data_IF_529025285681
#
_entry.id   IF_529025285681
#
_cell.length_a   1.000
_cell.length_b   1.000
_cell.length_c   1.000
_cell.angle_alpha   90.00
_cell.angle_beta   90.00
_cell.angle_gamma   90.00
#
_symmetry.space_group_name_H-M   'P 1'
#
loop_
_entity.id
_entity.type
_entity.pdbx_description
1 polymer ?
#
# COMPACT_ATOMS: atom_id res chain seq x y z
N UNK A 1 23.43 11.68 12.03
CA UNK A 1 21.76 10.89 11.81
C UNK A 1 22.57 10.34 10.43
N UNK A 2 21.79 9.13 10.61
CA UNK A 2 21.66 7.94 9.73
C UNK A 2 20.45 9.07 8.61
N UNK A 3 20.63 9.02 7.43
CA UNK A 3 20.13 9.59 6.50
C UNK A 3 18.74 8.95 6.51
N UNK A 4 17.75 9.29 6.48
CA UNK A 4 16.04 8.10 6.09
C UNK A 4 15.87 7.86 4.83
N UNK A 5 15.64 6.33 4.10
CA UNK A 5 15.28 5.96 3.45
C UNK A 5 14.08 6.58 2.54
N UNK A 6 13.52 7.16 3.19
CA UNK A 6 12.05 7.87 2.96
C UNK A 6 11.57 6.45 2.38
N UNK A 7 11.10 5.64 3.54
CA UNK A 7 10.66 4.42 3.17
C UNK A 7 9.67 4.35 4.54
N UNK A 8 8.83 3.14 4.64
CA UNK A 8 7.84 2.50 6.02
C UNK A 8 8.67 1.91 6.63
N UNK A 9 10.11 1.17 6.51
CA UNK A 9 10.94 0.59 7.18
C UNK A 9 11.92 1.77 7.74
N UNK A 10 11.78 2.74 7.36
CA UNK A 10 12.06 4.00 8.69
C UNK A 10 11.28 3.85 9.60
N UNK A 11 9.84 2.83 9.97
CA UNK A 11 9.60 2.89 11.15
C UNK A 11 10.23 1.05 11.27
N UNK A 12 10.91 1.09 12.34
CA UNK A 12 12.07 -0.29 12.97
C UNK A 12 11.48 -0.86 13.43
N UNK A 13 11.24 -2.20 12.88
CA UNK A 13 11.22 -3.46 13.30
C UNK A 13 10.43 -3.73 12.17
N UNK A 14 9.76 -3.37 11.00
CA UNK A 14 8.86 -3.82 9.87
C UNK A 14 10.42 -3.50 8.73
N UNK A 15 9.88 -4.95 8.08
CA UNK A 15 10.28 -5.73 6.84
C UNK A 15 9.74 -5.75 5.76
N UNK A 16 9.49 -5.15 4.62
CA UNK A 16 9.16 -5.18 3.34
C UNK A 16 9.83 -5.99 2.41
N UNK A 17 8.89 -7.37 1.78
CA UNK A 17 9.39 -8.19 0.65
C UNK A 17 8.18 -7.47 -0.10
N UNK A 18 8.92 -8.55 -1.89
CA UNK A 18 8.26 -8.43 -2.79
C UNK A 18 8.56 -9.71 -3.91
N UNK A 19 7.45 -10.35 -4.39
CA UNK A 19 8.14 -11.30 -5.49
C UNK A 19 6.68 -11.05 -6.13
N UNK A 20 6.90 -11.08 -7.65
CA UNK A 20 5.59 -11.33 -9.16
C UNK A 20 6.44 -12.09 -10.08
N UNK A 21 5.37 -12.44 -10.71
CA UNK A 21 5.38 -13.06 -11.95
C UNK A 21 5.57 -12.09 -13.20
N UNK A 22 6.67 -11.95 -13.70
CA UNK A 22 6.55 -11.17 -14.77
C UNK A 22 5.21 -11.89 -15.92
N UNK A 23 5.42 -12.74 -16.32
CA UNK A 23 4.58 -13.89 -17.41
C UNK A 23 2.99 -13.36 -16.80
N UNK A 24 2.56 -13.54 -15.48
CA UNK A 24 1.33 -13.38 -14.90
C UNK A 24 1.18 -11.87 -15.27
N UNK A 25 1.52 -11.54 -15.04
CA UNK A 25 1.92 -9.64 -15.23
C UNK A 25 1.15 -9.20 -13.51
N UNK A 26 1.41 -9.99 -12.56
CA UNK A 26 0.90 -9.62 -11.31
C UNK A 26 1.80 -9.97 -10.00
N UNK A 27 1.98 -9.77 -8.98
CA UNK A 27 2.71 -9.72 -7.87
C UNK A 27 1.97 -9.74 -6.29
N UNK A 28 3.06 -10.08 -5.26
CA UNK A 28 2.80 -9.73 -3.58
C UNK A 28 3.67 -9.03 -3.56
N UNK A 29 3.09 -8.49 -2.17
CA UNK A 29 4.11 -7.35 -1.00
C UNK A 29 3.58 -7.98 -0.15
N UNK A 30 4.91 -8.14 1.05
CA UNK A 30 4.38 -8.69 2.49
C UNK A 30 5.55 -7.77 3.33
N UNK A 31 4.62 -7.10 4.18
CA UNK A 31 5.31 -6.72 5.70
C UNK A 31 5.17 -7.25 6.91
N UNK A 32 6.68 -7.79 7.00
CA UNK A 32 6.98 -8.74 8.06
C UNK A 32 6.71 -8.06 9.58
N UNK A 33 6.41 -7.78 10.49
CA UNK A 33 6.83 -7.30 11.56
C UNK A 33 7.57 -8.18 12.85
N UNK A 34 8.81 -7.15 13.11
CA UNK A 34 9.71 -8.60 13.98
C UNK A 34 9.26 -8.88 15.36
N UNK A 35 8.16 -8.60 15.88
CA UNK A 35 6.89 -8.46 16.93
C UNK A 35 5.80 -8.67 16.56
N UNK A 36 5.24 -8.84 17.37
CA UNK A 36 3.52 -9.17 17.09
C UNK A 36 2.64 -7.57 17.10
N UNK A 37 2.70 -7.21 15.99
CA UNK A 37 2.35 -5.50 16.11
C UNK A 37 0.49 -5.02 16.33
N UNK A 38 0.29 -4.00 17.14
CA UNK A 38 -1.29 -3.72 17.14
C UNK A 38 -1.56 -3.76 16.20
N UNK A 39 -2.24 -4.12 15.42
CA UNK A 39 -3.22 -3.42 13.43
C UNK A 39 -4.39 -3.67 13.57
N UNK A 40 -4.76 -2.60 13.17
CA UNK A 40 -6.60 -2.21 12.80
C UNK A 40 -6.33 -2.04 11.06
N UNK A 41 -7.80 -1.96 10.91
CA UNK A 41 -8.15 -2.19 9.52
C UNK A 41 -9.52 -1.08 8.95
N UNK A 42 -9.38 -0.38 7.77
CA UNK A 42 -10.61 0.57 7.51
C UNK A 42 -10.55 -0.36 5.97
N UNK A 43 -12.03 -0.96 5.68
CA UNK A 43 -11.90 -0.81 3.91
C UNK A 43 -13.20 0.29 3.53
N UNK A 44 -12.96 1.41 2.87
CA UNK A 44 -13.84 2.28 2.65
C UNK A 44 -14.34 2.53 1.20
N UNK A 45 -13.77 1.64 0.64
CA UNK A 45 -14.21 1.19 -0.88
C UNK A 45 -15.11 0.25 -0.98
N UNK A 46 -16.37 0.58 -1.96
CA UNK A 46 -17.53 -0.45 -2.36
C UNK A 46 -17.18 -2.07 -2.76
N UNK A 47 -16.26 -2.39 -3.09
CA UNK A 47 -15.91 -3.97 -3.41
C UNK A 47 -14.68 -4.11 -2.60
N UNK A 48 -14.14 -4.31 -1.92
CA UNK A 48 -12.96 -5.02 -0.85
C UNK A 48 -13.00 -6.44 -1.43
N UNK A 49 -11.65 -6.82 -1.67
CA UNK A 49 -10.79 -8.23 -1.81
C UNK A 49 -10.18 -8.42 0.00
N UNK A 50 -10.57 -9.16 0.59
CA UNK A 50 -9.54 -8.74 1.97
C UNK A 50 -9.63 -10.63 2.93
N UNK A 51 -9.03 -10.34 3.75
CA UNK A 51 -8.40 -11.83 4.47
C UNK A 51 -8.51 -10.91 5.98
N UNK A 52 -8.84 -12.20 7.03
CA UNK A 52 -8.54 -11.68 8.09
C UNK A 52 -8.80 -10.66 8.93
N UNK A 53 -9.24 -9.78 8.44
CA UNK A 53 -10.04 -8.17 8.63
C UNK A 53 -10.85 -8.08 10.30
N UNK A 54 -11.34 -9.45 10.50
CA UNK A 54 -12.65 -9.11 11.70
C UNK A 54 -11.78 -9.33 13.10
N UNK A 55 -10.69 -10.15 12.80
CA UNK A 55 -9.74 -9.72 14.48
C UNK A 55 -9.02 -8.44 14.59
N UNK A 56 -9.27 -7.89 13.71
CA UNK A 56 -8.63 -6.63 13.58
C UNK A 56 -9.87 -5.30 14.59
N UNK A 57 -10.43 -5.86 14.59
CA UNK A 57 -11.23 -4.60 14.81
C UNK A 57 -11.13 -5.05 16.44
N UNK A 58 -11.13 -3.33 17.04
CA UNK A 58 -10.98 -3.51 18.07
C UNK A 58 -11.64 -3.91 19.81
N UNK A 59 -12.62 -4.35 19.56
CA UNK A 59 -13.46 -5.43 20.74
C UNK A 59 -12.83 -6.96 20.37
N UNK A 60 -11.68 -7.79 19.70
CA UNK A 60 -11.11 -8.63 19.65
C UNK A 60 -10.17 -8.53 20.33
N UNK A 61 -9.96 -9.93 20.47
CA UNK A 61 -8.92 -10.82 21.46
C UNK A 61 -7.38 -10.64 20.93
N UNK A 62 -7.25 -11.02 20.03
CA UNK A 62 -6.05 -10.72 19.59
C UNK A 62 -5.06 -9.39 19.30
N UNK A 63 -3.87 -9.28 20.72
CA UNK A 63 -3.18 -8.19 20.65
C UNK A 63 -2.98 -7.71 19.53
N UNK A 64 -1.62 -8.65 18.71
CA UNK A 64 -1.48 -8.35 17.49
C UNK A 64 -0.99 -9.41 16.20
N UNK A 65 -0.66 -8.77 15.05
CA UNK A 65 -0.35 -9.51 14.19
C UNK A 65 0.49 -9.88 13.57
N UNK A 66 1.42 -10.60 12.52
CA UNK A 66 2.74 -10.86 12.53
C UNK A 66 2.71 -10.42 11.18
N UNK A 67 2.25 -10.22 10.06
CA UNK A 67 2.53 -9.16 8.67
C UNK A 67 1.05 -8.97 7.93
N UNK A 68 1.34 -8.12 7.21
CA UNK A 68 0.01 -7.64 6.04
C UNK A 68 0.73 -7.87 4.63
N UNK A 69 -0.57 -8.29 3.90
CA UNK A 69 -0.03 -8.78 2.49
C UNK A 69 -0.78 -8.02 1.85
N UNK A 70 -0.49 -7.05 0.69
CA UNK A 70 -0.80 -6.33 -0.21
C UNK A 70 -0.59 -6.74 -1.71
N UNK A 71 -1.89 -7.45 -2.66
CA UNK A 71 -1.32 -8.19 -3.09
C UNK A 71 -2.39 -7.51 -4.33
N UNK A 72 -1.62 -8.15 -5.85
CA UNK A 72 -2.74 -8.67 -7.31
C UNK A 72 -3.84 -9.80 -7.13
N UNK A 73 -4.23 -9.78 -8.01
CA UNK A 73 -4.90 -11.23 -7.96
C UNK A 73 -6.37 -11.20 -7.64
N UNK A 74 -7.01 -9.93 -7.24
CA UNK A 74 -8.33 -10.30 -6.71
C UNK A 74 -8.62 -10.89 -5.75
N UNK A 75 -9.45 -11.36 -5.58
CA UNK A 75 -10.35 -12.73 -4.70
C UNK A 75 -8.77 -14.03 -5.00
N UNK A 76 -8.51 -14.09 -6.49
CA UNK A 76 -7.32 -15.37 -6.30
C UNK A 76 -6.09 -15.01 -5.78
N UNK A 77 -5.91 -14.03 -5.30
CA UNK A 77 -4.93 -13.13 -4.73
C UNK A 77 -4.85 -13.39 -3.38
N UNK A 78 -5.77 -13.44 -2.52
CA UNK A 78 -5.88 -14.21 -1.01
C UNK A 78 -5.26 -15.27 -0.59
N UNK A 79 -4.80 -16.52 -1.94
CA UNK A 79 -4.04 -17.63 -1.34
C UNK A 79 -2.87 -17.20 -0.69
N UNK A 80 -2.43 -15.69 -1.00
CA UNK A 80 -0.84 -15.02 -0.62
C UNK A 80 -0.65 -15.27 0.82
N UNK A 81 -1.56 -14.84 1.53
CA UNK A 81 -1.46 -15.11 3.40
C UNK A 81 -0.86 -16.04 3.70
N UNK A 82 -1.41 -17.56 2.77
CA UNK A 82 -1.57 -18.92 2.99
C UNK A 82 0.42 -19.11 2.77
N UNK A 83 0.78 -18.45 1.85
CA UNK A 83 2.12 -18.78 1.69
C UNK A 83 3.40 -18.00 2.96
N UNK A 84 2.78 -16.57 2.94
CA UNK A 84 3.40 -16.32 4.29
C UNK A 84 3.05 -16.68 5.82
N UNK A 85 2.05 -17.69 6.22
CA UNK A 85 1.64 -18.29 7.04
C UNK A 85 2.99 -19.07 7.00
N UNK A 86 3.08 -20.67 5.59
CA UNK A 86 3.75 -21.42 5.64
C UNK A 86 5.52 -20.84 6.05
N UNK A 87 5.37 -19.55 5.74
CA UNK A 87 7.20 -19.07 6.32
C UNK A 87 6.97 -19.02 7.79
N UNK A 88 6.45 -18.07 7.63
CA UNK A 88 6.15 -17.67 9.08
C UNK A 88 6.23 -19.13 10.67
N UNK A 89 5.29 -20.32 9.52
CA UNK A 89 5.53 -21.67 10.58
C UNK A 89 6.70 -21.98 10.49
N UNK A 90 7.36 -21.55 9.62
CA UNK A 90 8.41 -22.46 9.34
C UNK A 90 10.02 -21.87 10.22
N UNK A 91 9.51 -20.75 10.24
CA UNK A 91 10.42 -19.98 11.22
C UNK A 91 10.04 -19.80 13.09
N UNK A 92 9.59 -20.44 13.32
CA UNK A 92 8.87 -20.40 14.52
C UNK A 92 8.20 -19.67 15.08
N UNK A 93 7.56 -18.60 14.16
CA UNK A 93 6.49 -17.97 14.87
C UNK A 93 5.34 -17.99 14.60
N UNK A 94 4.59 -17.18 15.37
CA UNK A 94 2.93 -16.90 15.22
C UNK A 94 2.15 -16.62 16.77
N UNK A 95 1.14 -16.87 16.84
CA UNK A 95 0.00 -17.11 17.95
C UNK A 95 -0.03 -18.29 18.66
N UNK A 96 0.25 -18.12 19.56
CA UNK A 96 0.44 -19.72 20.57
C UNK A 96 -1.29 -19.75 21.02
N UNK A 97 -1.58 -21.10 20.84
CA UNK A 97 -2.79 -21.65 21.24
C UNK A 97 -2.30 -23.37 21.53
N UNK A 98 -1.57 -22.59 23.13
CA UNK A 98 -1.50 -24.11 23.79
C UNK A 98 0.27 -24.54 22.90
N UNK A 99 -0.32 -25.66 22.31
CA UNK A 99 1.05 -26.93 21.62
C UNK A 99 0.81 -25.99 20.18
N UNK A 100 -0.43 -25.63 20.11
CA UNK A 100 -0.63 -25.08 18.54
C UNK A 100 0.27 -23.85 18.43
N UNK A 101 1.32 -23.39 16.74
CA UNK A 101 1.33 -21.78 16.52
C UNK A 101 0.52 -21.22 15.21
N UNK A 102 0.34 -20.66 15.47
CA UNK A 102 -0.84 -19.84 14.27
C UNK A 102 -0.25 -18.35 13.80
N UNK A 103 0.70 -18.46 12.56
CA UNK A 103 0.87 -17.44 12.10
C UNK A 103 -0.62 -16.12 12.03
N UNK A 104 -0.71 -15.06 12.48
CA UNK A 104 -1.64 -14.34 11.94
C UNK A 104 -1.58 -13.05 10.80
N UNK A 105 -1.86 -13.19 9.88
CA UNK A 105 -1.58 -12.56 8.56
C UNK A 105 -2.67 -11.94 7.80
N UNK A 106 -2.58 -10.52 7.60
CA UNK A 106 -3.82 -9.79 7.18
C UNK A 106 -4.02 -9.69 5.75
N UNK A 107 -4.48 -9.55 4.78
CA UNK A 107 -4.63 -9.41 3.15
C UNK A 107 -5.25 -8.07 2.97
N UNK A 108 -5.05 -7.84 1.79
CA UNK A 108 -5.77 -6.97 0.73
C UNK A 108 -5.50 -7.54 -0.72
N UNK A 109 -6.37 -7.13 -1.41
CA UNK A 109 -6.21 -7.32 -2.71
C UNK A 109 -6.41 -5.85 -3.61
N UNK A 110 -5.69 -6.26 -4.76
CA UNK A 110 -6.11 -5.46 -5.87
C UNK A 110 -6.58 -6.24 -6.90
N UNK A 111 -7.89 -5.52 -7.87
CA UNK A 111 -7.90 -6.22 -9.43
C UNK A 111 -7.08 -5.93 -10.18
N UNK A 112 -6.13 -6.75 -10.75
CA UNK A 112 -5.49 -6.96 -12.27
C UNK A 112 -5.36 -7.46 -13.23
N UNK A 113 -6.79 -8.53 -13.24
CA UNK A 113 -7.13 -9.93 -13.91
C UNK A 113 -6.84 -9.42 -15.79
N UNK A 114 -7.31 -8.34 -15.87
CA UNK A 114 -7.10 -7.39 -17.20
C UNK A 114 -6.24 -6.44 -17.48
N UNK A 115 -4.93 -6.34 -16.62
CA UNK A 115 -3.86 -5.77 -17.22
C UNK A 115 -2.90 -6.39 -18.43
N UNK A 116 -3.17 -7.65 -19.08
CA UNK A 116 -2.08 -8.16 -19.55
C UNK A 116 -1.69 -9.24 -19.14
N UNK A 117 -0.70 -9.98 -19.44
CA UNK A 117 -0.12 -11.20 -18.66
C UNK A 117 -1.35 -12.28 -19.36
N UNK A 118 -0.91 -13.94 -18.91
CA UNK A 118 -1.18 -14.66 -19.20
C UNK A 118 -1.95 -14.90 -17.73
N UNK A 119 -2.93 -15.38 -17.67
CA UNK A 119 -4.07 -15.40 -16.39
C UNK A 119 -4.27 -17.00 -16.61
N UNK A 120 -3.86 -17.63 -17.46
CA UNK A 120 -4.54 -19.40 -17.84
C UNK A 120 -3.03 -20.29 -16.99
N UNK A 121 -2.99 -19.99 -15.40
CA UNK A 121 -2.84 -20.95 -14.52
C UNK A 121 -3.26 -21.95 -14.44
N UNK A 122 -4.48 -22.76 -14.82
CA UNK A 122 -4.62 -24.08 -14.80
C UNK A 122 -5.48 -24.02 -13.62
N UNK A 123 -5.21 -24.62 -12.76
CA UNK A 123 -6.08 -25.33 -11.35
C UNK A 123 -5.76 -23.85 -9.99
N UNK A 124 -4.80 -23.82 -9.78
CA UNK A 124 -4.51 -22.92 -8.33
C UNK A 124 -3.57 -21.81 -9.34
N UNK A 125 -4.12 -20.57 -8.56
CA UNK A 125 -3.72 -19.38 -8.71
C UNK A 125 -1.64 -19.29 -7.57
N UNK A 126 -0.60 -18.60 -8.44
CA UNK A 126 0.52 -19.05 -7.90
C UNK A 126 0.60 -17.84 -7.09
N UNK A 127 -0.58 -17.21 -6.38
CA UNK A 127 -0.19 -16.38 -5.45
C UNK A 127 0.34 -16.87 -4.01
N UNK A 128 -0.11 -17.94 -3.29
CA UNK A 128 0.74 -18.59 -2.17
C UNK A 128 2.41 -18.64 -2.36
N UNK A 129 2.59 -19.34 -3.99
CA UNK A 129 3.87 -19.23 -3.88
C UNK A 129 4.81 -18.09 -3.64
N UNK A 130 4.33 -16.70 -4.58
CA UNK A 130 4.72 -15.79 -4.86
C UNK A 130 4.94 -15.17 -3.59
N UNK A 131 3.60 -15.29 -1.93
CA UNK A 131 3.13 -15.28 -0.46
C UNK A 131 4.70 -15.44 0.06
N UNK A 132 4.83 -16.65 -0.27
CA UNK A 132 6.28 -17.59 0.28
C UNK A 132 7.45 -16.82 -0.10
N UNK A 133 7.63 -16.39 -1.25
CA UNK A 133 9.12 -15.73 -1.54
C UNK A 133 8.80 -14.80 -1.20
N UNK A 134 7.68 -13.57 -1.39
CA UNK A 134 8.10 -12.22 -0.82
C UNK A 134 7.95 -12.10 0.62
N UNK A 135 7.51 -13.05 1.44
CA UNK A 135 8.17 -13.26 2.99
C UNK A 135 9.65 -13.48 3.15
N UNK A 136 10.33 -14.23 2.68
CA UNK A 136 11.76 -14.72 2.63
C UNK A 136 12.40 -13.83 2.15
N UNK A 137 12.03 -12.75 0.90
CA UNK A 137 12.81 -11.59 0.65
C UNK A 137 12.41 -10.63 1.71
N UNK A 138 12.14 -10.40 2.60
CA UNK A 138 11.63 -9.17 3.61
C UNK A 138 12.59 -8.66 4.27
N UNK A 139 12.64 -7.14 3.86
CA UNK A 139 14.31 -6.38 4.02
C UNK A 139 14.00 -5.19 4.74
N UNK A 140 14.93 -4.42 4.68
CA UNK A 140 14.99 -2.79 5.28
C UNK A 140 14.61 -1.95 3.63
N UNK A 141 15.17 -2.32 2.78
CA UNK A 141 15.56 -1.66 1.24
C UNK A 141 14.54 -2.42 -0.10
N UNK A 142 13.41 -2.35 -0.36
CA UNK A 142 12.79 -3.02 -1.58
C UNK A 142 12.38 -1.80 -2.37
N UNK A 143 12.02 -2.51 -3.93
CA UNK A 143 11.89 -1.54 -5.11
C UNK A 143 10.79 -1.05 -5.24
N UNK A 144 10.73 0.30 -5.64
CA UNK A 144 9.22 0.68 -5.99
C UNK A 144 8.98 0.82 -7.43
N UNK A 145 7.44 1.07 -7.29
CA UNK A 145 6.94 1.13 -8.83
C UNK A 145 6.47 -0.41 -9.48
N UNK A 146 6.82 -1.03 -10.40
CA UNK A 146 6.10 -2.40 -11.12
C UNK A 146 7.07 -3.09 -10.30
N UNK A 147 6.93 -3.44 -8.95
CA UNK A 147 7.41 -4.77 -8.00
C UNK A 147 6.06 -4.86 -7.26
N UNK A 148 6.71 -6.32 -6.83
CA UNK A 148 5.31 -6.73 -5.57
C UNK A 148 4.10 -6.71 -6.19
N UNK A 149 3.08 -6.33 -5.14
CA UNK A 149 1.96 -6.19 -5.10
C UNK A 149 1.24 -5.03 -6.32
N UNK A 150 2.60 -4.28 -6.58
CA UNK A 150 2.14 -2.96 -7.68
C UNK A 150 2.41 -3.43 -8.78
N UNK A 151 2.67 -4.63 -9.04
CA UNK A 151 3.78 -5.38 -10.42
C UNK A 151 2.59 -5.23 -11.44
N UNK A 152 1.41 -5.25 -11.38
CA UNK A 152 0.24 -5.40 -12.08
C UNK A 152 -0.35 -4.12 -12.04
N UNK A 153 -0.44 -3.19 -11.08
CA UNK A 153 -0.92 -1.89 -10.66
C UNK A 153 -1.47 -1.31 -12.03
N UNK A 154 -2.62 -0.66 -12.44
CA UNK A 154 -2.96 0.53 -12.94
C UNK A 154 -4.01 1.66 -12.53
N UNK A 155 -3.65 2.91 -13.07
CA UNK A 155 -4.86 3.92 -12.62
C UNK A 155 -5.89 3.78 -14.35
N UNK A 156 -6.44 4.82 -14.08
CA UNK A 156 -7.37 5.71 -15.26
C UNK A 156 -6.56 6.01 -16.41
N UNK A 157 -5.48 6.55 -16.24
CA UNK A 157 -4.81 6.80 -17.43
C UNK A 157 -3.21 6.26 -17.34
N UNK A 158 -2.46 5.48 -16.53
CA UNK A 158 -1.19 5.62 -16.32
C UNK A 158 -1.01 4.37 -15.80
N UNK A 159 -0.07 3.42 -15.45
CA UNK A 159 0.52 2.56 -15.26
C UNK A 159 0.57 2.82 -13.56
N UNK A 160 -0.15 2.29 -12.23
CA UNK A 160 -0.11 2.02 -11.14
C UNK A 160 1.44 2.06 -10.78
N UNK A 161 1.16 1.24 -9.56
CA UNK A 161 2.39 0.69 -8.91
C UNK A 161 2.51 0.89 -7.20
N UNK A 162 3.65 -0.03 -6.94
CA UNK A 162 3.84 0.16 -5.11
C UNK A 162 5.13 1.24 -4.92
N UNK A 163 4.22 2.05 -3.70
CA UNK A 163 4.60 3.34 -3.16
C UNK A 163 5.28 3.12 -1.97
N UNK A 164 6.52 4.13 -1.68
CA UNK A 164 6.46 4.34 0.43
C UNK A 164 7.10 5.36 0.56
N UNK A 165 6.38 5.73 1.54
CA UNK A 165 7.51 7.20 2.13
C UNK A 165 7.23 7.20 3.57
N UNK A 166 8.26 8.05 4.56
CA UNK A 166 8.02 7.89 5.99
C UNK A 166 8.26 9.77 6.30
N UNK A 167 7.90 10.08 7.17
CA UNK A 167 8.02 10.83 8.02
C UNK A 167 8.28 10.85 9.73
N UNK A 168 8.69 11.96 10.33
CA UNK A 168 8.81 11.88 11.91
C UNK A 168 8.10 13.41 12.10
N UNK A 169 7.33 12.85 13.48
CA UNK A 169 6.49 14.03 14.23
C UNK A 169 7.57 15.05 14.75
N UNK A 170 7.30 16.08 15.35
CA UNK A 170 7.94 17.13 16.12
C UNK A 170 8.18 16.70 17.27
N UNK A 171 7.55 15.42 18.10
CA UNK A 171 7.76 14.58 18.88
C UNK A 171 8.96 13.35 18.75
N UNK A 172 9.18 13.01 17.28
CA UNK A 172 9.83 12.02 17.65
C UNK A 172 9.01 10.49 17.07
N UNK A 173 8.07 10.40 16.75
CA UNK A 173 7.66 9.66 16.38
C UNK A 173 7.68 8.73 14.60
N UNK A 174 8.11 7.85 14.32
CA UNK A 174 8.18 7.86 12.98
C UNK A 174 7.14 7.13 12.64
N UNK A 175 6.65 7.77 10.97
CA UNK A 175 5.16 7.35 10.36
C UNK A 175 5.42 6.77 8.80
N UNK A 176 5.74 5.84 8.74
CA UNK A 176 5.18 5.21 7.31
C UNK A 176 4.13 4.86 6.52
N UNK A 177 4.24 4.61 4.90
CA UNK A 177 3.07 4.42 4.23
C UNK A 177 3.54 3.50 3.44
N UNK A 178 3.13 2.30 2.85
CA UNK A 178 3.57 1.07 1.82
C UNK A 178 2.17 1.30 1.02
N UNK A 179 1.78 1.64 0.20
CA UNK A 179 0.62 1.48 -0.83
C UNK A 179 0.48 0.90 -2.12
N UNK A 180 -0.04 0.24 -2.94
CA UNK A 180 -0.20 -0.73 -4.27
C UNK A 180 -1.17 0.17 -4.80
N UNK A 181 -1.13 0.90 -5.81
CA UNK A 181 -1.98 1.94 -6.31
C UNK A 181 -2.24 1.30 -7.51
N UNK A 182 -3.75 0.47 -7.23
CA UNK A 182 -4.73 0.68 -9.01
C UNK A 182 -6.06 1.17 -9.23
N UNK A 183 -5.83 2.31 -8.64
CA UNK A 183 -7.19 3.38 -8.44
C UNK A 183 -7.94 3.53 -9.85
N UNK A 184 -9.23 4.18 -9.26
CA UNK A 184 -9.89 4.13 -10.28
C UNK A 184 -9.98 5.64 -11.21
N UNK A 185 -9.08 6.41 -10.71
CA UNK A 185 -9.00 7.38 -10.88
C UNK A 185 -7.76 8.15 -11.44
N UNK A 186 -7.45 8.55 -12.17
CA UNK A 186 -6.25 9.56 -12.36
C UNK A 186 -5.38 10.19 -10.98
N UNK A 187 -3.87 9.97 -11.06
CA UNK A 187 -3.27 10.56 -9.52
C UNK A 187 -2.78 11.93 -10.49
N UNK A 188 -2.64 12.30 -12.06
CA UNK A 188 -2.23 13.42 -12.36
C UNK A 188 -3.27 13.84 -12.79
N UNK A 189 -3.25 15.49 -12.75
CA UNK A 189 -3.78 16.61 -12.83
C UNK A 189 -4.01 16.66 -14.77
N UNK A 190 -5.25 16.43 -14.97
CA UNK A 190 -5.61 16.54 -16.74
C UNK A 190 -4.86 15.58 -17.11
N UNK A 191 -4.26 16.09 -18.23
CA UNK A 191 -3.17 15.31 -19.07
C UNK A 191 -1.73 15.53 -18.94
N UNK A 192 -1.86 16.29 -17.85
CA UNK A 192 -0.15 16.97 -17.86
C UNK A 192 0.66 16.52 -16.94
N UNK A 193 1.76 16.69 -16.51
CA UNK A 193 2.79 15.64 -15.47
C UNK A 193 2.34 16.27 -14.05
N UNK A 194 1.56 16.85 -13.83
CA UNK A 194 1.59 17.31 -11.81
C UNK A 194 0.79 16.33 -11.55
N UNK A 195 1.50 15.59 -10.48
CA UNK A 195 0.47 15.13 -9.54
C UNK A 195 -0.67 15.46 -8.53
N UNK A 196 -1.93 15.33 -7.94
CA UNK A 196 -2.65 15.71 -6.99
C UNK A 196 -1.30 16.10 -5.87
N UNK A 197 -0.73 15.49 -5.64
CA UNK A 197 -0.45 15.21 -4.35
C UNK A 197 1.37 16.06 -4.31
N UNK A 198 1.46 17.01 -5.51
CA UNK A 198 2.40 18.04 -5.89
C UNK A 198 3.09 19.08 -5.03
N UNK A 199 1.80 19.60 -3.87
CA UNK A 199 2.31 20.15 -2.87
C UNK A 199 3.21 19.69 -1.88
N UNK A 200 2.92 18.26 -1.70
CA UNK A 200 3.78 17.64 -0.61
C UNK A 200 4.57 16.99 -1.29
N UNK A 201 5.27 17.35 -2.29
CA UNK A 201 6.77 16.42 -2.72
C UNK A 201 7.74 17.22 -1.39
N UNK A 202 8.39 16.31 -1.50
CA UNK A 202 10.01 16.84 -0.93
C UNK A 202 10.65 15.89 -1.62
N UNK A 203 12.13 16.72 -1.64
CA UNK A 203 13.68 16.08 -2.80
C UNK A 203 13.11 15.94 -3.88
N UNK A 204 12.19 16.26 -5.00
CA UNK A 204 12.33 15.53 -6.35
C UNK A 204 11.35 14.48 -6.11
N UNK A 205 10.97 13.62 -4.76
CA UNK A 205 11.03 12.24 -4.83
C UNK A 205 9.81 11.67 -6.30
N UNK A 206 9.14 12.58 -7.10
CA UNK A 206 8.19 12.14 -8.17
C UNK A 206 8.35 13.34 -9.02
N UNK A 207 9.10 13.77 -9.06
CA UNK A 207 9.80 14.08 -10.61
C UNK A 207 9.92 16.29 -10.33
N UNK A 208 10.06 16.61 -9.46
CA UNK A 208 10.06 18.08 -9.04
C UNK A 208 8.83 18.75 -9.36
N UNK A 209 7.43 18.19 -10.36
CA UNK A 209 7.08 19.31 -11.18
C UNK A 209 5.96 20.41 -9.51
N UNK A 210 5.98 19.91 -8.79
CA UNK A 210 5.18 20.68 -7.44
C UNK A 210 3.52 20.48 -8.04
N UNK A 211 2.86 21.00 -7.37
CA UNK A 211 1.56 21.27 -7.66
C UNK A 211 1.27 22.93 -8.52
N UNK A 212 0.47 22.73 -9.28
CA UNK A 212 0.24 24.51 -10.44
C UNK A 212 -0.07 25.32 -9.60
N UNK A 213 0.17 26.46 -9.90
CA UNK A 213 -0.13 27.70 -8.83
C UNK A 213 -2.43 27.85 -9.21
N UNK A 214 -2.52 27.33 -10.54
CA UNK A 214 -3.94 27.49 -10.88
C UNK A 214 -4.51 26.12 -11.43
N UNK A 215 -5.53 25.34 -11.26
CA UNK A 215 -5.61 24.00 -12.10
C UNK A 215 -7.21 24.39 -12.06
N UNK A 216 -6.96 24.48 -13.70
CA UNK A 216 -8.36 25.54 -14.21
C UNK A 216 -9.36 24.09 -14.14
N UNK A 217 -10.33 24.68 -14.62
CA UNK A 217 -12.23 23.62 -14.44
C UNK A 217 -12.02 22.21 -15.32
N UNK A 218 -11.49 22.68 -16.58
CA UNK A 218 -10.88 21.29 -17.71
C UNK A 218 -10.10 20.17 -16.93
N UNK A 219 -9.10 21.06 -16.43
CA UNK A 219 -8.57 19.63 -15.75
C UNK A 219 -8.87 18.98 -14.80
N UNK A 220 -9.69 19.41 -13.98
CA UNK A 220 -10.51 18.73 -12.99
C UNK A 220 -11.41 17.92 -13.14
N UNK A 221 -11.48 17.23 -14.37
CA UNK A 221 -12.81 16.34 -15.33
C UNK A 221 -12.45 15.26 -14.82
N UNK A 222 -13.42 13.91 -14.27
CA UNK A 222 -13.22 12.85 -13.94
C UNK A 222 -12.73 12.38 -15.22
N UNK A 223 -11.27 11.46 -14.74
CA UNK A 223 -10.32 10.82 -15.74
C UNK A 223 -10.50 9.62 -14.76
N UNK A 224 -11.19 8.65 -15.31
CA UNK A 224 -11.70 7.12 -14.88
C UNK A 224 -11.75 6.26 -15.81
N UNK A 225 -11.03 4.78 -14.83
CA UNK A 225 -11.03 3.40 -15.89
C UNK A 225 -12.47 3.04 -16.54
N UNK A 226 -14.04 3.89 -16.24
CA UNK A 226 -15.20 3.64 -17.39
C UNK A 226 -15.82 1.97 -16.84
N UNK A 227 -16.95 1.96 -16.64
CA UNK A 227 -17.45 0.95 -16.79
C UNK A 227 -17.51 0.20 -14.85
N UNK A 228 -18.20 -0.97 -15.07
CA UNK A 228 -18.03 -1.46 -13.61
C UNK A 228 -16.72 -2.63 -13.41
N UNK A 229 -16.00 -1.78 -13.93
CA UNK A 229 -13.89 -2.34 -13.50
C UNK A 229 -13.98 -1.96 -11.97
N UNK A 230 -13.46 -3.22 -11.61
CA UNK A 230 -12.82 -3.11 -10.33
C UNK A 230 -11.70 -1.88 -10.27
N UNK A 231 -11.51 -1.43 -9.07
CA UNK A 231 -10.74 -0.90 -8.83
C UNK A 231 -9.94 -0.92 -7.41
N UNK A 232 -8.93 -0.66 -7.02
CA UNK A 232 -8.26 -0.41 -5.69
C UNK A 232 -6.92 -0.04 -5.11
N UNK A 233 -6.96 0.79 -4.00
CA UNK A 233 -5.97 1.39 -3.76
C UNK A 233 -6.10 0.55 -2.33
N UNK A 234 -4.67 -0.09 -1.87
CA UNK A 234 -4.55 -0.92 -0.56
C UNK A 234 -3.44 -0.38 -0.33
N UNK A 235 -3.22 0.23 1.21
CA UNK A 235 -1.92 0.29 1.90
C UNK A 235 -1.73 -0.37 3.19
N UNK A 236 -0.37 0.22 3.94
CA UNK A 236 0.24 -0.12 5.21
C UNK A 236 0.42 0.93 6.06
N UNK A 237 0.00 1.60 7.11
CA UNK A 237 0.51 2.94 7.48
C UNK A 237 1.05 1.98 8.74
N UNK A 238 2.59 2.39 9.25
CA UNK A 238 3.11 1.55 9.92
C UNK A 238 3.39 2.94 11.26
N UNK A 239 3.72 2.90 12.49
CA UNK A 239 4.03 3.74 13.44
C UNK A 239 4.94 3.26 14.46
N UNK A 240 6.28 3.61 15.10
CA UNK A 240 6.54 3.22 16.12
C UNK A 240 5.95 3.88 17.54
N UNK A 241 4.80 4.82 17.82
CA UNK A 241 4.10 5.38 18.74
C UNK A 241 3.01 3.59 19.07
N UNK A 242 2.90 3.82 20.65
CA UNK A 242 2.37 3.13 21.16
C UNK A 242 1.04 3.07 20.79
N UNK A 243 0.46 2.50 20.29
CA UNK A 243 -1.30 2.74 19.81
C UNK A 243 -2.06 1.48 20.46
N UNK A 244 -3.45 2.13 21.17
CA UNK A 244 -4.00 0.97 21.23
C UNK A 244 -4.66 0.54 19.69
N UNK A 245 -6.10 -1.10 19.50
CA UNK A 245 -6.30 -1.05 18.43
C UNK A 245 -7.12 -0.14 18.05
N UNK A 246 -7.89 0.48 18.78
CA UNK A 246 -9.08 1.54 18.72
C UNK A 246 -8.44 2.80 17.84
N UNK A 247 -7.11 3.17 18.37
CA UNK A 247 -5.74 4.52 18.23
C UNK A 247 -5.87 3.81 16.70
N UNK A 248 -5.56 2.59 16.25
CA UNK A 248 -4.82 2.16 15.03
C UNK A 248 -6.04 2.04 14.22
N UNK A 249 -7.27 1.60 14.49
CA UNK A 249 -8.54 2.14 13.69
C UNK A 249 -8.77 3.37 13.31
N UNK A 250 -8.39 4.65 13.91
CA UNK A 250 -8.77 5.55 13.82
C UNK A 250 -7.32 5.62 12.97
N UNK A 251 -6.35 5.69 12.67
CA UNK A 251 -5.36 6.66 12.00
C UNK A 251 -5.33 5.46 10.73
N UNK A 252 -5.98 4.15 10.77
CA UNK A 252 -6.58 3.92 9.30
C UNK A 252 -7.55 4.35 8.54
N UNK A 253 -8.56 5.07 9.56
CA UNK A 253 -9.68 5.80 8.55
C UNK A 253 -9.09 7.27 8.51
N UNK A 254 -8.46 7.74 9.67
CA UNK A 254 -7.83 9.48 8.92
C UNK A 254 -6.84 9.00 7.85
N UNK A 255 -5.60 8.09 7.65
CA UNK A 255 -5.54 7.86 6.16
C UNK A 255 -5.94 7.48 5.02
N UNK A 256 -7.08 7.71 5.37
CA UNK A 256 -7.88 7.69 3.81
C UNK A 256 -8.20 9.13 3.05
N UNK A 257 -7.72 10.36 3.99
CA UNK A 257 -7.51 11.78 2.85
C UNK A 257 -6.38 11.62 2.81
N UNK A 258 -5.32 10.76 2.42
CA UNK A 258 -4.41 10.73 1.79
C UNK A 258 -4.87 10.19 0.05
N UNK A 259 -5.81 9.13 0.28
CA UNK A 259 -6.21 8.59 -1.16
C UNK A 259 -6.90 10.33 -1.44
N UNK A 260 -7.74 10.92 -0.98
CA UNK A 260 -8.37 11.59 -1.26
C UNK A 260 -7.47 12.90 -1.84
N UNK A 261 -6.51 13.30 -1.09
CA UNK A 261 -5.71 13.90 -1.74
C UNK A 261 -4.59 13.98 -3.04
N UNK A 262 -4.31 12.80 -2.99
CA UNK A 262 -3.62 12.12 -4.30
C UNK A 262 -4.28 11.62 -5.52
N UNK A 263 -5.34 11.78 -5.26
CA UNK A 263 -6.40 10.79 -6.36
C UNK A 263 -7.58 12.06 -6.90
N UNK A 264 -7.78 12.10 -8.16
CA UNK A 264 -9.38 12.88 -8.54
C UNK A 264 -10.14 12.22 -7.70
N UNK A 265 -10.55 11.10 -7.78
CA UNK A 265 -11.72 9.98 -7.17
C UNK A 265 -10.85 8.96 -6.48
N UNK A 266 -11.49 8.66 -5.55
CA UNK A 266 -11.68 7.87 -4.84
C UNK A 266 -12.76 6.91 -3.83
N UNK A 267 -13.06 5.89 -3.45
CA UNK A 267 -13.91 5.50 -2.83
C UNK A 267 -15.23 4.65 -3.76
N UNK A 268 -14.83 4.60 -4.78
CA UNK A 268 -15.99 4.26 -5.48
C UNK A 268 -16.98 2.98 -5.31
N UNK A 269 -18.34 2.75 -6.14
CA UNK A 269 -18.71 1.64 -5.33
C UNK A 269 -18.05 -0.09 -6.22
N UNK A 270 -17.23 0.39 -7.13
CA UNK A 270 -16.39 -0.85 -7.53
C UNK A 270 -14.71 -1.15 -7.56
N UNK A 271 -14.74 0.48 -6.49
CA UNK A 271 -13.49 0.76 -5.27
C UNK A 271 -13.28 -0.05 -4.13
N UNK A 272 -12.01 -1.31 -4.01
CA UNK A 272 -11.41 -1.52 -2.71
C UNK A 272 -10.81 -0.68 -1.86
N UNK A 273 -10.74 0.21 -1.64
CA UNK A 273 -9.58 0.94 -1.43
C UNK A 273 -9.76 0.46 0.27
N UNK A 274 -8.61 -0.04 0.82
CA UNK A 274 -8.80 -0.47 2.17
C UNK A 274 -7.08 -0.54 2.69
N UNK A 275 -7.23 0.57 3.76
CA UNK A 275 -6.05 0.89 4.71
C UNK A 275 -5.66 -0.29 6.29
N UNK A 276 -4.94 -0.90 6.04
CA UNK A 276 -4.37 -1.02 7.26
C UNK A 276 -3.83 -0.01 8.24
N UNK A 277 -3.73 -0.03 9.56
CA UNK A 277 -2.60 0.82 10.29
C UNK A 277 -1.89 -0.31 11.39
N UNK A 278 -0.60 -0.40 11.82
CA UNK A 278 0.13 -1.26 12.39
C UNK A 278 0.90 -0.29 13.52
N UNK A 279 1.13 -0.34 14.73
CA UNK A 279 1.62 0.18 15.71
C UNK A 279 2.40 -1.06 16.18
N UNK A 280 3.65 -0.70 15.84
CA UNK A 280 5.18 -1.28 16.47
C UNK A 280 5.64 -1.47 18.08
N UNK A 281 5.08 0.01 18.69
CA UNK A 281 4.87 -0.15 19.84
C UNK A 281 6.02 0.17 20.70
N UNK A 282 6.66 1.24 20.14
CA UNK A 282 8.50 1.41 20.77
C UNK A 282 8.25 2.76 21.52
N UNK A 283 7.49 3.99 21.43
CA UNK A 283 7.61 5.34 21.89
C UNK A 283 6.15 5.62 22.29
N UNK A 284 5.93 5.78 23.41
CA UNK A 284 4.43 6.01 24.07
C UNK A 284 4.12 7.79 23.80
N UNK A 285 2.87 7.58 23.27
CA UNK A 285 2.64 8.75 23.73
C UNK A 285 2.23 9.67 24.65
N UNK A 286 3.10 11.17 24.77
CA UNK A 286 3.14 12.16 25.85
C UNK A 286 1.84 13.05 26.45
N UNK A 287 1.90 13.30 24.84
CA UNK A 287 0.23 14.35 25.17
C UNK A 287 -0.63 13.43 23.80
N UNK A 288 -1.51 12.78 24.47
CA UNK A 288 -2.55 11.72 23.38
C UNK A 288 -2.84 12.46 22.37
N UNK A 289 -3.46 13.61 22.56
CA UNK A 289 -4.66 14.15 22.09
C UNK A 289 -3.87 14.90 20.80
N UNK A 290 -2.37 15.78 21.35
CA UNK A 290 -1.83 16.71 20.53
C UNK A 290 -0.98 15.65 19.46
N UNK A 291 -0.22 15.00 20.09
CA UNK A 291 0.66 13.95 19.21
C UNK A 291 -0.35 12.87 18.42
N UNK A 292 -1.08 12.48 18.78
CA UNK A 292 -1.99 11.74 17.37
C UNK A 292 -2.43 12.43 16.85
N UNK A 293 -3.14 13.36 16.97
CA UNK A 293 -3.52 14.58 15.36
C UNK A 293 -2.83 14.37 14.70
N UNK A 294 -1.12 15.20 15.25
CA UNK A 294 -0.49 15.13 14.32
C UNK A 294 0.43 14.27 13.94
N UNK A 295 0.05 12.93 14.71
CA UNK A 295 0.58 11.66 13.53
C UNK A 295 -0.40 11.19 12.69
N UNK A 296 -1.66 11.20 13.18
CA UNK A 296 -2.44 11.18 11.50
C UNK A 296 -2.50 12.13 10.63
N UNK A 297 -2.17 13.41 10.90
CA UNK A 297 -2.24 14.34 9.73
C UNK A 297 -0.96 13.65 8.94
N UNK A 298 0.89 13.24 9.35
CA UNK A 298 1.72 12.77 8.81
C UNK A 298 1.50 11.81 7.95
N UNK A 299 0.67 10.74 8.32
CA UNK A 299 0.07 9.37 8.04
C UNK A 299 -0.67 9.60 6.49
N UNK A 300 -1.97 10.63 6.56
CA UNK A 300 -2.42 11.04 5.85
C UNK A 300 -1.41 11.82 4.24
N UNK A 301 -0.30 12.40 4.59
CA UNK A 301 0.58 13.56 4.25
C UNK A 301 1.45 11.70 3.70
N UNK A 302 1.86 11.00 4.37
CA UNK A 302 2.49 10.03 3.49
C UNK A 302 2.02 8.97 2.73
N UNK A 303 1.33 8.83 3.02
CA UNK A 303 0.25 8.22 1.56
C UNK A 303 0.65 8.74 1.18
N UNK A 304 -0.50 10.27 0.65
CA UNK A 304 -0.51 11.29 -0.60
C UNK A 304 0.59 11.03 -1.15
N UNK A 305 2.14 11.48 -0.76
CA UNK A 305 3.23 11.28 -1.47
C UNK A 305 3.46 9.83 -1.68
N UNK A 306 3.28 8.70 -1.01
CA UNK A 306 3.74 7.22 -1.28
C UNK A 306 2.63 7.18 -2.97
N UNK A 307 1.30 7.20 -2.72
CA UNK A 307 0.62 7.27 -4.35
C UNK A 307 1.45 7.33 -5.81
N UNK A 308 1.78 8.91 -5.85
CA UNK A 308 2.56 9.61 -6.29
C UNK A 308 3.87 9.13 -6.44
N UNK A 309 4.50 8.90 -5.93
CA UNK A 309 6.07 8.22 -5.68
C UNK A 309 6.08 6.22 -6.71
N UNK A 310 4.96 6.42 -6.27
CA UNK A 310 4.34 4.73 -6.78
C UNK A 310 4.11 4.26 -8.12
N UNK A 311 3.47 5.31 -8.90
CA UNK A 311 3.24 5.68 -10.16
C UNK A 311 4.76 6.43 -10.85
N UNK A 312 5.44 7.02 -9.94
CA UNK A 312 6.14 7.80 -10.68
C UNK A 312 7.03 6.62 -10.80
N UNK A 313 7.80 5.66 -9.94
CA UNK A 313 8.49 4.77 -10.37
C UNK A 313 8.16 3.82 -10.94
N UNK A 314 7.20 3.65 -11.44
CA UNK A 314 6.50 2.92 -11.99
C UNK A 314 6.74 2.30 -13.74
N UNK A 315 6.95 1.27 -14.33
CA UNK A 315 7.74 1.01 -16.02
C UNK A 315 6.77 0.31 -16.47
N UNK A 316 6.05 0.69 -17.45
CA UNK A 316 5.24 0.12 -18.32
C UNK A 316 5.51 -1.55 -19.05
N UNK A 317 3.78 -2.45 -18.52
CA UNK A 317 4.46 -3.85 -18.50
C UNK A 317 4.32 -3.84 -19.83
N UNK A 318 5.30 -4.86 -20.27
CA UNK A 318 5.82 -5.57 -21.52
C UNK A 318 4.46 -5.83 -22.45
N UNK A 319 3.75 -5.95 -21.78
CA UNK A 319 2.33 -6.21 -23.05
C UNK A 319 1.79 -5.30 -23.92
N UNK A 320 1.50 -5.86 -25.08
CA UNK A 320 0.43 -5.12 -25.90
C UNK A 320 -0.85 -4.36 -25.61
N UNK A 321 -1.14 -3.34 -25.44
CA UNK A 321 -2.33 -2.41 -24.39
C UNK A 321 -2.08 -1.97 -22.86
N UNK A 322 -0.58 -2.35 -22.68
CA UNK A 322 -0.56 -1.66 -20.71
C UNK A 322 -0.24 -0.27 -21.17
N UNK A 323 -1.00 0.13 -19.95
CA UNK A 323 -0.82 1.42 -19.65
C UNK A 323 0.64 2.18 -19.73
N UNK A 324 1.07 2.93 -20.21
CA UNK A 324 2.35 3.63 -20.21
C UNK A 324 2.62 4.39 -18.98
N UNK A 325 4.02 4.22 -18.40
CA UNK A 325 4.14 4.55 -17.33
C UNK A 325 4.52 6.33 -17.42
N UNK A 326 4.33 7.04 -15.98
CA UNK A 326 4.61 8.20 -16.13
C UNK A 326 5.68 8.97 -16.79
N UNK A 327 7.08 8.41 -16.85
CA UNK A 327 8.41 8.89 -17.99
C UNK A 327 7.94 8.53 -19.03
N UNK A 328 7.13 7.30 -19.39
CA UNK A 328 7.06 7.41 -20.45
C UNK A 328 5.82 8.65 -21.27
N UNK A 329 5.03 8.99 -20.82
CA UNK A 329 4.33 10.29 -21.64
C UNK A 329 5.58 11.50 -20.75
N UNK A 330 6.09 11.61 -19.42
CA UNK A 330 6.68 12.96 -19.26
C UNK A 330 7.63 13.56 -19.17
N UNK A 331 8.60 11.92 -18.88
CA UNK A 331 10.23 11.87 -19.09
C UNK A 331 10.62 12.85 -20.07
N UNK A 332 11.91 13.31 -19.72
CA UNK A 332 12.84 14.12 -20.80
C UNK A 332 13.60 13.00 -21.44
N UNK A 333 12.91 12.98 -22.76
CA UNK A 333 14.29 11.65 -24.00
C UNK A 333 15.63 12.80 -23.34
N UNK A 334 16.58 11.45 -22.96
CA UNK A 334 17.43 11.52 -22.95
C UNK A 334 18.61 11.65 -23.74
#
# INVERSE_FOLDING_TARGET
MTQRRNLITDVAGLRIGNAHDAILGSGVTVALFDEPAVTSVFAMGGAPATRETDLLDPDKMVPGIHGVVLSGGSAFGLDAASGVQAYLREQGIGFAVRDALVPLVSQASIFDLINGGNKDWGRYPPYRELGYEAAQQAGLDFELGTSGGGYGATTANLKGGLGSTSATTSTGHTVGALVVVNSIASAVIGNGPHFWAGALEEGGEFGGHGHPKRVDPEKRKLIWKGGPQPATTIALIATDAVLTKAQAKRLAIASHAGLARALRFSHALFDGDTIFAAAIGRKPLKDEAAEFTELTALAADCLTRAIARGIYEATALPYPGAQPAWRDRFGKSE
#
